data_IF_582312314861
#
_entry.id   IF_582312314861
#
_cell.length_a   1.000
_cell.length_b   1.000
_cell.length_c   1.000
_cell.angle_alpha   90.00
_cell.angle_beta   90.00
_cell.angle_gamma   90.00
#
_symmetry.space_group_name_H-M   'P 1'
#
loop_
_entity.id
_entity.type
_entity.pdbx_description
1 polymer ?
#
# COMPACT_ATOMS: atom_id res chain seq x y z
N UNK A 1 -4.18 9.44 -41.57
CA UNK A 1 -5.06 10.05 -40.55
C UNK A 1 -5.06 9.29 -39.34
N UNK A 2 -4.77 7.92 -39.36
CA UNK A 2 -5.34 7.33 -38.19
C UNK A 2 -4.13 7.09 -36.66
N UNK A 3 -2.63 7.33 -37.37
CA UNK A 3 -1.72 7.69 -36.33
C UNK A 3 -1.25 8.12 -35.39
N UNK A 4 -1.85 9.32 -35.70
CA UNK A 4 -2.27 10.67 -34.86
C UNK A 4 -3.02 10.57 -33.53
N UNK A 5 -4.12 9.87 -33.71
CA UNK A 5 -5.17 9.77 -32.71
C UNK A 5 -4.49 8.79 -31.51
N UNK A 6 -3.57 7.65 -32.03
CA UNK A 6 -3.22 6.91 -31.06
C UNK A 6 -1.67 7.48 -29.93
N UNK A 7 -1.06 8.01 -31.21
CA UNK A 7 0.03 8.95 -30.57
C UNK A 7 -0.57 9.46 -29.42
N UNK A 8 -2.04 11.13 -29.51
CA UNK A 8 -2.05 11.32 -28.97
C UNK A 8 -2.90 10.69 -26.97
N UNK A 9 -3.36 9.66 -27.97
CA UNK A 9 -3.92 8.63 -26.44
C UNK A 9 -2.66 8.18 -25.91
N UNK A 10 -1.50 7.49 -26.52
CA UNK A 10 -0.80 7.25 -25.61
C UNK A 10 0.25 8.24 -24.48
N UNK A 11 0.33 10.01 -25.48
CA UNK A 11 0.81 11.02 -24.76
C UNK A 11 -0.54 11.12 -23.79
N UNK A 12 -1.60 10.90 -23.66
CA UNK A 12 -2.39 11.09 -22.72
C UNK A 12 -2.48 10.16 -21.10
N UNK A 13 -2.06 9.07 -21.32
CA UNK A 13 -1.77 8.19 -20.34
C UNK A 13 -0.22 8.54 -19.77
N UNK A 14 0.44 9.46 -20.63
CA UNK A 14 1.87 9.39 -19.77
C UNK A 14 1.79 10.87 -19.52
N UNK A 15 0.95 11.58 -19.43
CA UNK A 15 0.61 12.69 -18.65
C UNK A 15 -0.18 12.67 -16.85
N UNK A 16 -0.85 11.03 -16.97
CA UNK A 16 -1.56 10.69 -15.68
C UNK A 16 0.10 10.50 -14.28
N UNK A 17 1.38 10.45 -15.31
CA UNK A 17 2.05 10.35 -14.42
C UNK A 17 2.36 12.15 -13.98
N UNK A 18 2.20 12.98 -14.51
CA UNK A 18 2.56 14.40 -14.04
C UNK A 18 1.65 15.31 -13.45
N UNK A 19 0.44 14.28 -13.12
CA UNK A 19 -0.89 14.98 -12.18
C UNK A 19 -0.60 14.51 -10.73
N UNK A 20 -0.01 13.00 -10.57
CA UNK A 20 0.71 12.36 -9.07
C UNK A 20 1.99 12.62 -8.87
N UNK A 21 2.51 13.95 -9.84
CA UNK A 21 3.91 14.24 -8.99
C UNK A 21 4.00 15.39 -8.20
N UNK A 22 2.81 16.46 -7.93
CA UNK A 22 2.52 17.55 -6.99
C UNK A 22 2.42 17.75 -6.19
N UNK A 23 2.59 16.28 -5.46
CA UNK A 23 2.41 16.02 -3.53
C UNK A 23 3.96 15.42 -3.15
N UNK A 24 4.43 16.23 -2.80
CA UNK A 24 5.24 15.65 -1.53
C UNK A 24 6.55 14.31 -1.82
N UNK A 25 7.37 14.39 -2.55
CA UNK A 25 8.68 13.55 -1.42
C UNK A 25 8.37 12.81 -0.63
N UNK A 26 7.48 11.67 -1.11
CA UNK A 26 7.76 9.97 -0.75
C UNK A 26 8.12 9.22 -1.95
N UNK A 27 9.31 8.95 -2.25
CA UNK A 27 9.96 8.47 -3.17
C UNK A 27 9.17 7.09 -3.46
N UNK A 28 8.69 7.08 -4.74
CA UNK A 28 7.75 6.23 -5.54
C UNK A 28 8.56 5.11 -5.75
N UNK A 29 8.91 4.02 -4.37
CA UNK A 29 8.53 2.11 -4.65
C UNK A 29 7.84 2.08 -5.89
N UNK A 30 7.21 2.55 -6.41
CA UNK A 30 6.24 1.73 -7.14
C UNK A 30 7.06 1.15 -8.75
N UNK A 31 7.85 2.32 -9.25
CA UNK A 31 8.47 2.39 -10.67
C UNK A 31 10.01 1.51 -10.37
N UNK A 32 10.53 0.55 -9.46
CA UNK A 32 11.47 0.32 -9.25
C UNK A 32 11.51 -1.47 -9.92
N UNK A 33 12.77 -1.18 -10.89
CA UNK A 33 13.44 -2.03 -11.95
C UNK A 33 13.12 -3.48 -11.08
N UNK A 34 12.30 -4.59 -11.45
CA UNK A 34 11.98 -5.45 -11.38
C UNK A 34 10.52 -5.97 -10.73
N UNK A 35 9.89 -4.65 -10.54
CA UNK A 35 8.53 -4.55 -9.98
C UNK A 35 7.66 -5.16 -10.59
N UNK A 36 6.56 -5.15 -10.56
CA UNK A 36 4.88 -5.74 -11.05
C UNK A 36 4.75 -4.74 -11.93
N UNK A 37 4.69 -3.24 -11.77
CA UNK A 37 4.27 -1.99 -12.34
C UNK A 37 5.56 -1.75 -13.55
N UNK A 38 6.73 -2.10 -13.17
CA UNK A 38 7.31 -1.76 -14.08
C UNK A 38 7.31 -3.03 -15.62
N UNK A 39 7.00 -4.19 -14.93
CA UNK A 39 6.70 -5.30 -15.89
C UNK A 39 5.22 -4.73 -16.92
N UNK A 40 4.27 -4.14 -15.99
CA UNK A 40 3.55 -4.06 -17.08
C UNK A 40 3.29 -3.09 -17.83
N UNK A 41 4.63 -1.65 -17.27
CA UNK A 41 4.28 -0.62 -18.68
C UNK A 41 5.68 -1.38 -19.59
N UNK A 42 6.32 -2.22 -18.96
CA UNK A 42 7.31 -2.99 -20.27
C UNK A 42 6.45 -4.09 -21.11
N UNK A 43 5.38 -3.99 -20.65
CA UNK A 43 4.82 -5.14 -21.93
C UNK A 43 3.48 -3.94 -22.91
N UNK A 44 3.38 -3.15 -21.92
CA UNK A 44 2.31 -2.20 -23.06
C UNK A 44 3.07 -1.11 -23.77
N UNK A 45 4.04 -1.14 -23.41
CA UNK A 45 5.28 -0.31 -24.24
C UNK A 45 6.26 -1.70 -25.56
N UNK A 46 5.98 -2.91 -25.13
CA UNK A 46 6.52 -3.58 -26.15
C UNK A 46 5.46 -4.03 -27.19
N UNK A 47 3.96 -4.00 -26.72
CA UNK A 47 3.24 -3.90 -27.51
C UNK A 47 2.88 -2.56 -28.85
N UNK A 48 2.99 -1.90 -28.19
CA UNK A 48 3.09 -0.17 -28.82
C UNK A 48 4.31 -0.12 -30.06
N UNK A 49 5.70 -0.72 -29.24
CA UNK A 49 6.58 -0.90 -30.55
C UNK A 49 6.58 -1.83 -31.39
N UNK A 50 5.70 -2.76 -31.14
CA UNK A 50 5.61 -3.72 -32.45
C UNK A 50 5.02 -3.82 -33.81
N UNK A 51 6.04 -3.79 -34.71
CA UNK A 51 6.17 -4.00 -36.09
C UNK A 51 5.16 -4.95 -36.91
N UNK A 52 5.26 -5.90 -36.36
CA UNK A 52 4.23 -6.80 -36.61
C UNK A 52 3.23 -7.55 -35.76
N UNK A 53 2.17 -8.52 -36.30
CA UNK A 53 1.17 -9.45 -35.99
C UNK A 53 0.13 -8.04 -34.26
N UNK A 54 0.17 -6.51 -35.05
CA UNK A 54 -0.26 -5.81 -34.17
C UNK A 54 -1.61 -6.17 -33.52
N UNK A 55 -2.13 -6.77 -34.77
CA UNK A 55 -3.75 -6.97 -34.39
C UNK A 55 -4.03 -8.23 -33.19
N UNK A 56 -3.59 -9.29 -33.22
CA UNK A 56 -3.20 -9.91 -31.94
C UNK A 56 -2.50 -9.59 -30.86
N UNK A 57 -1.37 -8.86 -30.87
CA UNK A 57 -0.80 -7.69 -29.76
C UNK A 57 -1.66 -7.34 -28.82
N UNK A 58 -2.50 -6.16 -29.79
CA UNK A 58 -3.62 -5.29 -29.50
C UNK A 58 -4.30 -5.53 -28.59
N UNK A 59 -4.58 -7.28 -28.54
CA UNK A 59 -5.74 -7.80 -27.30
C UNK A 59 -5.25 -8.02 -26.21
N UNK A 60 -3.96 -8.01 -26.12
CA UNK A 60 -3.65 -8.34 -24.65
C UNK A 60 -3.15 -6.45 -23.73
N UNK A 61 -3.68 -5.69 -24.91
CA UNK A 61 -3.96 -4.03 -23.71
C UNK A 61 -5.06 -3.85 -23.05
N UNK A 62 -6.43 -4.20 -23.23
CA UNK A 62 -7.22 -4.68 -22.41
C UNK A 62 -6.85 -5.72 -21.05
N UNK A 63 -6.84 -6.32 -21.29
CA UNK A 63 -6.05 -7.36 -19.85
C UNK A 63 -4.92 -6.77 -19.23
N UNK A 64 -4.14 -6.06 -19.71
CA UNK A 64 -2.72 -5.24 -18.92
C UNK A 64 -3.34 -4.53 -18.01
N UNK A 65 -4.31 -3.74 -19.29
CA UNK A 65 -4.85 -2.23 -18.48
C UNK A 65 -5.90 -2.58 -17.31
N UNK A 66 -6.59 -3.61 -17.58
CA UNK A 66 -7.33 -4.40 -16.19
C UNK A 66 -6.68 -4.32 -15.02
N UNK A 67 -5.52 -5.42 -15.06
CA UNK A 67 -4.69 -5.44 -14.02
C UNK A 67 -3.92 -3.98 -13.94
N UNK A 68 -3.61 -3.50 -14.37
CA UNK A 68 -2.64 -1.46 -13.56
C UNK A 68 -3.96 -1.13 -12.88
N UNK A 69 -5.29 -1.60 -13.54
CA UNK A 69 -6.59 -0.35 -12.74
C UNK A 69 -7.25 -1.31 -11.36
N UNK A 70 -6.55 -2.62 -11.22
CA UNK A 70 -7.10 -2.77 -9.55
C UNK A 70 -6.05 -2.84 -8.43
N UNK A 71 -4.60 -2.43 -9.22
CA UNK A 71 -3.21 -2.21 -8.60
C UNK A 71 -3.28 -0.99 -8.21
N UNK A 72 -4.20 0.29 -9.09
CA UNK A 72 -4.01 1.68 -8.43
C UNK A 72 -3.92 1.88 -7.28
N UNK A 73 -3.69 3.11 -6.83
CA UNK A 73 -3.53 3.48 -5.72
C UNK A 73 -3.11 2.42 -4.41
N UNK A 74 -2.28 0.77 -4.93
CA UNK A 74 -2.22 0.38 -3.51
C UNK A 74 -0.62 -0.06 -3.40
N UNK A 75 -0.38 0.53 -2.12
CA UNK A 75 0.76 0.16 -2.05
C UNK A 75 1.56 -0.43 -2.45
N UNK A 76 3.25 -0.26 -2.56
CA UNK A 76 3.45 -1.39 -3.51
C UNK A 76 4.02 -2.50 -2.51
N UNK A 77 4.42 -2.21 -1.21
CA UNK A 77 4.81 -3.36 0.26
C UNK A 77 3.26 -3.89 0.13
N UNK A 78 2.16 -3.45 0.10
CA UNK A 78 0.69 -4.45 0.60
C UNK A 78 0.81 -5.54 -1.02
N UNK A 79 1.17 -5.33 -2.03
CA UNK A 79 0.93 -6.01 -3.31
C UNK A 79 2.01 -7.00 -3.17
N UNK A 80 3.13 -6.99 -2.65
CA UNK A 80 4.47 -7.78 -2.41
C UNK A 80 4.17 -9.12 -1.40
N UNK A 81 3.60 -8.85 -0.29
CA UNK A 81 3.18 -9.13 0.53
C UNK A 81 1.57 -9.86 0.35
N UNK A 82 0.71 -9.52 -0.66
CA UNK A 82 -0.52 -10.26 -0.85
C UNK A 82 -0.63 -11.22 -1.48
N UNK A 83 -0.85 -12.64 -1.17
CA UNK A 83 -1.03 -13.82 -1.53
C UNK A 83 -1.21 -14.16 -3.10
N UNK A 84 -1.80 -13.31 -3.59
CA UNK A 84 -2.09 -13.13 -5.16
C UNK A 84 -0.60 -12.72 -6.08
N UNK A 85 0.23 -12.41 -5.32
CA UNK A 85 1.35 -12.04 -5.53
C UNK A 85 2.52 -12.63 -6.75
N UNK A 86 2.22 -13.88 -6.21
CA UNK A 86 2.77 -15.37 -6.93
C UNK A 86 2.32 -15.00 -8.35
N UNK A 87 0.91 -15.28 -8.48
CA UNK A 87 0.36 -15.40 -9.61
C UNK A 87 0.19 -14.41 -10.34
N UNK A 88 0.20 -13.06 -10.05
CA UNK A 88 0.21 -11.85 -10.33
C UNK A 88 1.64 -12.17 -11.28
N UNK A 89 2.50 -12.28 -10.67
CA UNK A 89 3.94 -11.73 -11.19
C UNK A 89 3.93 -13.36 -12.86
N UNK A 90 2.92 -14.16 -12.28
CA UNK A 90 3.52 -15.43 -13.38
C UNK A 90 2.95 -15.11 -14.39
N UNK A 91 1.54 -14.52 -14.12
CA UNK A 91 0.74 -14.55 -15.35
C UNK A 91 1.29 -13.02 -16.05
N UNK A 92 1.60 -12.24 -15.53
CA UNK A 92 2.58 -11.39 -16.27
C UNK A 92 3.96 -12.08 -17.25
N UNK A 93 4.63 -12.69 -16.83
CA UNK A 93 5.83 -13.26 -17.14
C UNK A 93 5.47 -14.05 -18.67
N UNK A 94 3.68 -15.19 -18.56
CA UNK A 94 3.28 -15.60 -19.63
C UNK A 94 2.53 -14.30 -20.48
N UNK A 95 1.97 -13.52 -20.33
CA UNK A 95 1.83 -12.34 -21.40
C UNK A 95 2.78 -11.77 -22.21
N UNK A 96 3.92 -11.45 -21.28
CA UNK A 96 5.42 -11.20 -21.96
C UNK A 96 6.39 -11.92 -22.83
N UNK A 97 5.89 -13.28 -22.06
CA UNK A 97 6.89 -14.22 -22.93
C UNK A 97 5.39 -14.57 -24.55
N UNK A 98 4.51 -14.26 -24.36
CA UNK A 98 3.05 -13.94 -25.64
C UNK A 98 3.56 -13.21 -26.44
N UNK A 99 3.71 -11.79 -25.86
CA UNK A 99 4.47 -10.87 -26.64
C UNK A 99 5.43 -11.22 -27.54
N UNK A 100 6.58 -11.37 -26.65
CA UNK A 100 8.14 -11.51 -27.56
C UNK A 100 7.91 -12.96 -28.29
N UNK A 101 7.14 -13.77 -28.58
CA UNK A 101 7.10 -14.92 -29.59
C UNK A 101 6.23 -14.34 -30.84
N UNK A 102 4.86 -13.11 -30.39
CA UNK A 102 4.12 -12.72 -31.16
C UNK A 102 5.04 -11.94 -31.99
N UNK A 103 6.53 -10.93 -31.74
CA UNK A 103 6.87 -10.43 -32.51
C UNK A 103 7.96 -10.99 -33.43
N UNK A 104 8.46 -12.37 -33.71
CA UNK A 104 9.20 -13.20 -34.02
C UNK A 104 8.24 -13.72 -35.07
N UNK A 105 8.24 -13.44 -36.56
CA UNK A 105 7.24 -13.82 -37.45
C UNK A 105 7.05 -15.22 -37.63
N UNK A 106 8.75 -16.02 -37.73
CA UNK A 106 8.55 -17.43 -37.61
C UNK A 106 7.84 -18.43 -36.13
N UNK A 107 7.78 -18.09 -35.46
CA UNK A 107 7.60 -18.65 -33.91
C UNK A 107 5.82 -18.40 -33.80
N UNK A 108 5.74 -17.20 -34.28
CA UNK A 108 4.14 -16.83 -34.61
C UNK A 108 3.28 -17.82 -35.53
N UNK A 109 3.82 -17.49 -37.08
CA UNK A 109 3.38 -18.33 -37.55
C UNK A 109 3.32 -20.23 -37.54
N UNK A 110 4.06 -20.53 -36.54
CA UNK A 110 3.73 -22.26 -36.13
C UNK A 110 2.71 -21.94 -35.45
N UNK A 111 2.75 -21.04 -34.66
CA UNK A 111 1.35 -21.21 -33.53
C UNK A 111 -0.03 -20.72 -34.06
N UNK A 112 -0.10 -20.18 -35.00
CA UNK A 112 -1.38 -19.35 -35.89
C UNK A 112 -1.74 -21.10 -36.52
N UNK A 113 -1.28 -21.72 -37.09
CA UNK A 113 -1.09 -22.76 -38.03
C UNK A 113 -1.51 -23.93 -36.73
N UNK A 114 -1.01 -23.85 -35.75
CA UNK A 114 -1.41 -25.04 -34.76
C UNK A 114 -2.96 -24.82 -34.07
N UNK A 115 -3.27 -23.31 -34.69
CA UNK A 115 -4.54 -22.90 -33.81
C UNK A 115 -4.22 -22.77 -32.09
N UNK A 116 -3.65 -22.94 -32.02
CA UNK A 116 -3.04 -22.29 -30.01
C UNK A 116 -3.54 -21.03 -29.83
N UNK A 117 -2.86 -20.13 -30.37
CA UNK A 117 -3.19 -19.19 -30.20
C UNK A 117 -4.23 -18.54 -29.01
N UNK A 118 -5.42 -18.19 -30.18
CA UNK A 118 -6.59 -18.13 -29.45
C UNK A 118 -6.78 -18.97 -28.13
N UNK A 119 -6.88 -20.44 -27.94
CA UNK A 119 -6.76 -21.21 -26.77
C UNK A 119 -6.24 -20.63 -26.09
N UNK A 120 -4.76 -20.30 -25.81
CA UNK A 120 -3.42 -19.74 -24.93
C UNK A 120 -4.01 -17.96 -24.79
N UNK A 121 -4.66 -17.25 -25.56
CA UNK A 121 -4.96 -16.26 -24.99
C UNK A 121 -6.23 -16.37 -23.90
N UNK A 122 -6.90 -16.67 -24.18
CA UNK A 122 -8.50 -16.97 -23.59
C UNK A 122 -8.24 -17.82 -22.27
N UNK A 123 -6.80 -18.45 -22.23
CA UNK A 123 -6.45 -19.32 -20.79
C UNK A 123 -6.21 -18.16 -20.07
N UNK A 124 -5.03 -17.25 -20.69
CA UNK A 124 -4.82 -16.19 -19.94
C UNK A 124 -5.63 -14.98 -19.59
N UNK A 125 -6.52 -14.89 -20.40
CA UNK A 125 -7.69 -13.89 -20.13
C UNK A 125 -8.54 -14.47 -18.59
N UNK A 126 -8.93 -15.72 -18.42
CA UNK A 126 -9.51 -16.45 -17.81
C UNK A 126 -8.72 -15.94 -16.33
N UNK A 127 -7.98 -16.54 -16.53
CA UNK A 127 -6.94 -16.48 -15.18
C UNK A 127 -6.62 -14.87 -15.07
N UNK A 128 -6.77 -14.01 -15.86
CA UNK A 128 -6.61 -12.69 -15.20
C UNK A 128 -7.49 -12.31 -14.95
N UNK A 129 -9.01 -12.66 -15.24
CA UNK A 129 -10.07 -12.77 -14.50
C UNK A 129 -10.24 -13.06 -12.83
N UNK A 130 -10.05 -14.27 -12.70
CA UNK A 130 -9.94 -14.99 -11.53
C UNK A 130 -8.81 -13.92 -10.84
N UNK A 131 -7.54 -13.69 -11.29
CA UNK A 131 -6.54 -13.18 -10.01
C UNK A 131 -7.23 -11.71 -9.88
N UNK A 132 -7.94 -10.82 -10.69
CA UNK A 132 -8.82 -9.48 -10.68
C UNK A 132 -9.77 -9.72 -9.33
N UNK A 133 -10.45 -10.75 -9.09
CA UNK A 133 -11.43 -10.94 -8.08
C UNK A 133 -10.67 -11.12 -6.86
N UNK A 134 -9.38 -12.36 -6.78
CA UNK A 134 -8.75 -11.80 -5.92
C UNK A 134 -8.07 -11.08 -4.96
N UNK A 135 -7.73 -10.20 -6.14
CA UNK A 135 -6.76 -8.38 -6.23
C UNK A 135 -7.52 -7.52 -4.78
N UNK A 136 -8.99 -7.52 -5.92
CA UNK A 136 -10.45 -6.98 -5.60
C UNK A 136 -10.94 -7.21 -3.76
N UNK A 137 -10.66 -8.45 -3.64
CA UNK A 137 -11.19 -9.01 -2.59
C UNK A 137 -9.92 -8.48 -1.58
N UNK A 138 -8.93 -8.72 -1.52
CA UNK A 138 -7.66 -8.55 -0.82
C UNK A 138 -7.27 -6.95 -0.33
N UNK A 139 -8.01 -6.35 -1.49
CA UNK A 139 -8.36 -4.80 -1.04
C UNK A 139 -9.70 -4.95 -0.06
N UNK A 140 -10.89 -4.99 -0.19
CA UNK A 140 -11.79 -5.72 0.32
C UNK A 140 -11.54 -5.86 1.76
N UNK A 141 -10.98 -6.92 2.11
CA UNK A 141 -10.37 -7.10 3.40
C UNK A 141 -9.28 -6.38 3.93
N UNK A 142 -7.98 -5.46 3.48
CA UNK A 142 -7.47 -4.61 3.77
C UNK A 142 -8.34 -3.30 4.23
N UNK A 143 -9.17 -3.09 3.55
CA UNK A 143 -10.56 -1.74 3.92
C UNK A 143 -11.30 -2.04 5.35
N UNK A 144 -12.05 -3.35 5.30
CA UNK A 144 -12.40 -3.90 6.45
C UNK A 144 -11.57 -3.54 7.44
N UNK A 145 -10.38 -4.09 7.42
CA UNK A 145 -9.19 -4.22 8.98
C UNK A 145 -9.21 -2.69 9.15
N UNK A 146 -9.12 -1.98 8.69
CA UNK A 146 -8.56 -0.58 8.59
C UNK A 146 -9.96 0.28 9.11
N UNK A 147 -11.14 -0.13 8.44
CA UNK A 147 -12.47 0.42 9.49
C UNK A 147 -12.70 0.00 10.85
N UNK A 148 -12.25 -1.30 10.86
CA UNK A 148 -12.09 -1.59 12.48
C UNK A 148 -11.47 -1.14 13.37
N UNK A 149 -9.90 -1.06 12.70
CA UNK A 149 -9.07 -0.09 13.66
C UNK A 149 -9.06 1.08 14.17
N UNK A 150 -10.16 1.97 12.97
CA UNK A 150 -10.54 3.47 13.04
C UNK A 150 -11.41 3.05 14.27
N UNK A 151 -12.61 2.47 14.09
CA UNK A 151 -13.41 2.31 15.11
C UNK A 151 -13.00 2.04 16.64
N UNK A 152 -12.03 1.01 16.78
CA UNK A 152 -11.47 0.66 18.20
C UNK A 152 -10.68 2.15 18.56
N UNK A 153 -9.91 2.73 17.59
CA UNK A 153 -9.40 3.93 17.86
C UNK A 153 -10.35 5.26 19.02
N UNK A 154 -11.66 5.45 17.98
CA UNK A 154 -12.71 5.99 18.23
C UNK A 154 -13.04 5.81 19.46
N UNK A 155 -13.57 4.59 19.72
CA UNK A 155 -13.77 3.92 21.06
C UNK A 155 -12.54 4.44 22.48
N UNK A 156 -11.96 4.07 21.98
CA UNK A 156 -10.45 4.34 23.15
C UNK A 156 -10.70 5.87 23.23
N UNK A 157 -10.51 6.88 22.33
CA UNK A 157 -10.20 7.88 22.53
C UNK A 157 -12.03 8.68 22.83
N UNK A 158 -13.19 8.23 22.75
CA UNK A 158 -14.03 8.69 23.78
C UNK A 158 -14.28 8.11 25.31
N UNK A 159 -13.82 6.67 25.73
CA UNK A 159 -13.33 6.28 26.88
C UNK A 159 -12.59 7.12 27.24
N UNK A 160 -11.46 7.80 27.22
CA UNK A 160 -10.18 8.49 27.64
C UNK A 160 -11.14 10.11 27.87
N UNK A 161 -11.77 10.65 26.90
CA UNK A 161 -12.24 11.78 27.02
C UNK A 161 -13.78 11.45 28.09
N UNK A 162 -14.19 10.30 28.64
CA UNK A 162 -14.98 10.17 29.78
C UNK A 162 -14.65 9.92 31.14
N UNK A 163 -13.32 10.12 31.17
CA UNK A 163 -12.52 9.92 32.48
C UNK A 163 -11.99 11.58 33.11
N UNK A 164 -12.42 12.59 32.92
CA UNK A 164 -12.15 13.50 33.28
C UNK A 164 -12.83 14.60 33.62
N UNK A 165 -14.16 13.88 34.29
CA UNK A 165 -15.13 14.22 35.32
C UNK A 165 -15.29 13.07 36.47
N UNK A 166 -14.92 12.93 37.64
CA UNK A 166 -15.06 13.66 38.71
C UNK A 166 -13.95 13.21 39.88
N UNK A 167 -13.54 14.26 39.97
CA UNK A 167 -12.52 14.27 41.43
C UNK A 167 -11.75 15.54 41.58
N UNK A 168 -11.64 15.89 43.09
CA UNK A 168 -11.30 17.19 43.49
C UNK A 168 -12.14 18.35 43.38
N UNK A 169 -12.98 19.43 44.23
CA UNK A 169 -12.18 19.51 45.40
C UNK A 169 -13.13 19.84 46.63
N UNK A 170 -12.43 19.75 47.66
CA UNK A 170 -12.69 20.21 48.92
C UNK A 170 -13.90 21.38 49.67
N UNK A 171 -14.53 21.49 50.61
CA UNK A 171 -14.06 22.90 51.85
C UNK A 171 -15.03 22.07 53.28
N UNK A 172 -14.32 22.12 54.23
CA UNK A 172 -14.94 21.61 55.43
C UNK A 172 -15.39 23.09 56.04
N UNK A 173 -16.74 23.17 56.68
CA UNK A 173 -17.32 23.79 58.24
C UNK A 173 -17.17 23.72 59.01
N UNK A 174 -16.02 24.70 59.87
CA UNK A 174 -15.52 24.66 61.52
C UNK A 174 -17.22 24.35 62.45
N UNK A 175 -16.66 23.90 63.21
CA UNK A 175 -17.15 24.32 64.34
C UNK A 175 -16.08 23.87 65.91
N UNK A 176 -15.60 24.79 66.71
CA UNK A 176 -14.51 24.44 67.63
C UNK A 176 -15.19 23.88 68.91
N UNK A 177 -14.75 22.46 69.65
CA UNK A 177 -14.61 22.53 71.01
C UNK A 177 -13.14 22.45 71.43
N UNK A 178 -13.23 22.68 73.02
CA UNK A 178 -12.46 21.96 74.07
C UNK A 178 -12.21 20.84 74.40
N UNK A 179 -10.89 20.19 74.83
CA UNK A 179 -10.22 19.70 75.97
C UNK A 179 -9.46 18.69 76.00
N UNK A 180 -8.01 18.83 76.53
CA UNK A 180 -7.48 18.17 77.34
C UNK A 180 -6.83 16.87 77.45
N UNK A 181 -5.56 16.32 76.96
CA UNK A 181 -4.69 15.81 78.05
C UNK A 181 -4.23 14.46 77.05
N UNK A 182 -2.65 13.88 76.83
CA UNK A 182 -1.73 14.14 77.85
C UNK A 182 -0.50 14.38 77.21
N UNK A 183 0.25 15.00 77.45
CA UNK A 183 1.87 14.73 77.69
C UNK A 183 2.88 13.57 78.12
N UNK A 184 3.41 13.32 76.63
CA UNK A 184 4.86 13.16 77.43
C UNK A 184 6.26 13.46 76.39
N UNK A 185 7.11 13.57 76.25
CA UNK A 185 8.36 13.03 75.18
C UNK A 185 9.20 12.09 75.41
N UNK A 186 9.72 11.53 74.43
CA UNK A 186 11.12 12.27 74.06
C UNK A 186 11.61 11.32 73.17
N UNK A 187 12.74 11.60 72.23
CA UNK A 187 13.72 11.71 71.49
C UNK A 187 14.12 10.21 70.87
N UNK A 188 14.43 10.39 69.46
CA UNK A 188 15.72 9.89 68.74
C UNK A 188 16.22 10.65 67.50
N UNK A 189 17.73 10.88 67.52
CA UNK A 189 18.78 11.71 66.73
C UNK A 189 18.56 10.46 65.29
N UNK A 190 18.66 10.84 64.22
CA UNK A 190 19.79 11.13 63.67
C UNK A 190 19.82 11.91 62.55
N UNK A 191 20.63 12.84 62.07
CA UNK A 191 21.46 13.66 61.30
C UNK A 191 22.75 12.62 60.41
N UNK A 192 22.66 12.72 59.26
CA UNK A 192 23.38 12.91 58.51
C UNK A 192 23.39 13.08 57.28
N UNK A 193 23.58 14.24 56.42
CA UNK A 193 24.64 15.09 55.98
C UNK A 193 25.42 14.98 54.99
N UNK A 194 25.02 15.54 53.50
CA UNK A 194 26.16 15.82 52.58
C UNK A 194 27.23 14.19 51.95
N UNK A 195 27.85 14.58 50.43
CA UNK A 195 27.58 16.21 49.86
C UNK A 195 27.87 15.93 48.28
N UNK A 196 27.52 16.89 47.32
CA UNK A 196 27.79 17.12 45.83
C UNK A 196 28.93 16.85 45.63
N UNK A 197 29.49 16.60 44.20
CA UNK A 197 30.21 17.35 43.29
C UNK A 197 30.63 16.93 41.86
N UNK A 198 30.35 16.65 40.86
CA UNK A 198 30.74 17.90 40.06
C UNK A 198 31.22 17.29 38.47
N UNK A 199 30.74 17.65 38.12
CA UNK A 199 31.45 18.16 36.50
C UNK A 199 32.50 18.11 35.91
N UNK A 200 32.06 18.26 34.36
CA UNK A 200 32.99 18.82 33.23
C UNK A 200 33.85 17.04 32.90
N UNK A 201 34.26 17.45 31.19
CA UNK A 201 33.90 18.21 30.47
C UNK A 201 34.26 17.55 29.07
N UNK A 202 33.94 18.00 27.76
CA UNK A 202 34.25 18.22 26.49
C UNK A 202 35.83 17.43 25.86
N UNK A 203 35.73 16.77 25.00
CA UNK A 203 36.26 16.91 23.72
C UNK A 203 35.84 15.89 22.71
#
# INVERSE_FOLDING_TARGET
>A
MKNQTIVRFIQKASNFKSMAADQGDVESSFATPGSVFAKVDSILWAIAASKHNKSHLMKFVPVVKQITKVLNGADASFIRQAEFYSDLKETLDKIEHQINECKTRGKWTNKLMAKKDQKTFEEIEHHVDLLITRIVFAFAQRAELMNIARKKKLQKQQLSFSSIEEEEEENESEIPNDKSLSRRESAIETTSVISEDGVSGER
#
